data_IF_377220135366
#
_entry.id   IF_377220135366
#
_cell.length_a   1.000
_cell.length_b   1.000
_cell.length_c   1.000
_cell.angle_alpha   90.00
_cell.angle_beta   90.00
_cell.angle_gamma   90.00
#
_symmetry.space_group_name_H-M   'P 1'
#
loop_
_entity.id
_entity.type
_entity.pdbx_description
1 polymer ?
#
# COMPACT_ATOMS: atom_id res chain seq x y z
N UNK A 1 21.45 -0.35 -3.09
CA UNK A 1 21.34 -0.88 -2.29
C UNK A 1 19.89 -0.84 -1.19
N UNK A 2 19.08 -2.31 -0.40
CA UNK A 2 17.96 -1.94 0.60
C UNK A 2 17.62 -2.59 1.26
N UNK A 3 16.89 -1.72 2.14
CA UNK A 3 16.38 -2.38 3.79
C UNK A 3 15.05 -2.39 3.29
N UNK A 4 14.34 -3.08 4.63
CA UNK A 4 12.76 -3.07 4.73
C UNK A 4 12.35 -2.96 6.49
N UNK A 5 11.06 -2.74 5.96
CA UNK A 5 10.36 -2.09 7.73
C UNK A 5 8.38 -2.78 7.36
N UNK A 6 8.44 -2.88 8.45
CA UNK A 6 7.20 -3.53 8.84
C UNK A 6 6.40 -2.26 9.19
N UNK A 7 5.75 -1.51 8.70
CA UNK A 7 4.94 -0.17 8.71
C UNK A 7 4.07 0.10 9.44
N UNK A 8 3.15 -1.35 9.47
CA UNK A 8 1.79 -1.08 10.41
C UNK A 8 2.86 -1.23 12.12
N UNK A 9 3.73 -2.25 12.51
CA UNK A 9 3.60 -3.14 13.45
C UNK A 9 4.96 -1.72 14.26
N UNK A 10 5.23 -1.42 13.23
CA UNK A 10 6.03 0.20 13.73
C UNK A 10 5.44 1.14 13.73
N UNK A 11 4.42 1.59 12.71
CA UNK A 11 3.62 2.82 12.85
C UNK A 11 4.11 3.47 11.94
N UNK A 12 2.93 4.22 11.72
CA UNK A 12 3.15 5.72 10.92
C UNK A 12 4.51 6.35 10.60
N UNK A 13 4.30 6.92 12.10
CA UNK A 13 5.62 8.22 12.54
C UNK A 13 7.06 7.64 12.55
N UNK A 14 6.95 6.09 12.46
CA UNK A 14 8.09 5.48 12.37
C UNK A 14 8.28 5.33 10.80
N UNK A 15 8.00 4.85 10.04
CA UNK A 15 7.47 4.57 8.59
C UNK A 15 7.99 6.13 7.80
N UNK A 16 7.02 7.15 8.17
CA UNK A 16 7.71 8.20 7.51
C UNK A 16 9.30 9.04 7.72
N UNK A 17 9.59 9.11 9.12
CA UNK A 17 10.45 8.93 9.30
C UNK A 17 11.81 8.20 8.83
N UNK A 18 12.03 6.77 8.29
CA UNK A 18 12.60 5.87 7.69
C UNK A 18 12.67 6.22 6.60
N UNK A 19 11.36 6.39 5.83
CA UNK A 19 11.59 6.90 4.53
C UNK A 19 12.23 8.00 3.90
N UNK A 20 12.13 9.08 5.23
CA UNK A 20 12.78 10.45 4.57
C UNK A 20 14.30 10.10 4.87
N UNK A 21 14.78 9.53 5.96
CA UNK A 21 16.41 9.21 5.81
C UNK A 21 16.58 8.42 4.89
N UNK A 22 15.82 7.05 4.34
CA UNK A 22 16.07 6.46 3.42
C UNK A 22 16.76 7.26 1.95
N UNK A 23 15.62 8.53 1.56
CA UNK A 23 15.91 9.31 0.55
C UNK A 23 16.99 9.88 0.99
N UNK A 24 17.15 10.54 1.78
CA UNK A 24 18.50 11.49 2.09
C UNK A 24 19.71 10.48 2.10
N UNK A 25 20.04 9.35 2.20
CA UNK A 25 21.10 8.57 2.09
C UNK A 25 21.04 7.36 0.60
N UNK A 26 20.26 7.44 -0.12
CA UNK A 26 20.09 7.08 -1.55
C UNK A 26 19.50 5.38 -1.09
N UNK A 27 18.61 4.75 -0.23
CA UNK A 27 18.52 3.57 0.17
C UNK A 27 17.07 3.38 -0.42
N UNK A 28 16.60 2.09 -0.98
CA UNK A 28 15.45 1.75 -1.37
C UNK A 28 14.79 1.17 -0.20
N UNK A 29 13.70 1.04 0.07
CA UNK A 29 12.98 1.00 1.25
C UNK A 29 11.55 -0.27 1.00
N UNK A 30 11.84 -1.38 0.94
CA UNK A 30 10.97 -2.37 0.78
C UNK A 30 10.21 -2.28 2.30
N UNK A 31 8.73 -2.04 1.70
CA UNK A 31 7.82 -2.17 2.71
C UNK A 31 6.73 -4.14 3.20
N UNK A 32 7.34 -4.49 4.06
CA UNK A 32 6.10 -5.33 4.60
C UNK A 32 4.76 -4.92 5.52
N UNK A 33 4.29 -5.62 4.87
CA UNK A 33 2.83 -5.41 5.52
C UNK A 33 1.99 -6.22 7.16
N UNK A 34 3.12 -6.64 7.19
CA UNK A 34 2.65 -7.50 8.78
C UNK A 34 1.63 -6.96 9.41
N UNK A 35 0.47 -8.01 10.47
CA UNK A 35 -0.62 -7.25 10.79
C UNK A 35 -1.20 -6.56 10.31
N UNK A 36 -1.99 -5.97 8.68
CA UNK A 36 -2.64 -6.11 7.75
C UNK A 36 -3.79 -6.84 7.64
N UNK A 37 -3.93 -7.83 8.41
CA UNK A 37 -5.09 -8.58 7.99
C UNK A 37 -5.84 -9.11 9.26
N UNK A 38 -5.45 -8.11 10.39
CA UNK A 38 -5.98 -7.91 11.47
C UNK A 38 -6.79 -6.84 11.26
N UNK A 39 -6.66 -6.05 10.77
CA UNK A 39 -7.52 -5.00 10.17
C UNK A 39 -8.35 -4.79 8.86
N UNK A 40 -7.97 -5.10 7.64
CA UNK A 40 -8.31 -5.42 6.61
C UNK A 40 -9.04 -6.65 6.28
N UNK A 41 -9.14 -7.80 6.57
CA UNK A 41 -9.61 -9.25 6.18
C UNK A 41 -11.02 -8.41 6.38
N UNK A 42 -12.20 -8.61 7.63
CA UNK A 42 -13.00 -8.34 7.62
C UNK A 42 -14.05 -7.52 6.87
N UNK A 43 -14.96 -8.35 6.06
CA UNK A 43 -15.64 -6.84 5.21
C UNK A 43 -16.62 -6.39 5.84
N UNK A 44 -17.22 -6.46 7.13
CA UNK A 44 -18.28 -6.03 7.76
C UNK A 44 -17.30 -5.26 9.11
N UNK A 45 -16.08 -5.08 9.34
CA UNK A 45 -15.31 -4.26 10.08
C UNK A 45 -13.95 -4.02 9.78
N UNK A 46 -13.62 -2.82 10.00
CA UNK A 46 -11.99 -3.14 9.82
C UNK A 46 -12.08 -1.39 8.88
N UNK A 47 -10.54 -1.80 7.96
CA UNK A 47 -10.28 -0.79 7.13
C UNK A 47 -9.87 -1.97 5.87
N UNK A 48 -10.19 -1.66 5.31
CA UNK A 48 -10.06 -2.39 3.66
C UNK A 48 -8.49 -1.69 2.94
N UNK A 49 -7.65 -2.80 2.39
CA UNK A 49 -6.47 -2.77 2.63
C UNK A 49 -5.99 -1.70 1.63
N UNK A 50 -6.86 -1.30 0.30
CA UNK A 50 -6.68 0.02 -0.31
C UNK A 50 -6.41 1.68 0.56
N UNK A 51 -6.99 1.70 1.86
CA UNK A 51 -7.11 2.69 2.49
C UNK A 51 -5.23 2.68 2.91
N UNK A 52 -4.90 1.31 3.77
CA UNK A 52 -4.12 1.31 3.93
C UNK A 52 -2.55 1.14 2.82
N UNK A 53 -2.80 0.36 1.77
CA UNK A 53 -1.74 0.76 0.49
C UNK A 53 -1.90 2.59 -0.20
N UNK A 54 -2.78 3.00 -0.36
CA UNK A 54 -2.57 5.00 -0.19
C UNK A 54 -1.44 5.55 0.80
N UNK A 55 -2.30 5.21 2.38
CA UNK A 55 -1.48 5.82 3.01
C UNK A 55 -0.09 4.94 3.28
N UNK A 56 0.24 4.50 3.26
CA UNK A 56 2.03 3.94 2.29
C UNK A 56 2.19 4.58 1.12
N UNK A 57 1.44 4.73 0.45
CA UNK A 57 2.12 5.02 -0.78
C UNK A 57 2.33 7.06 -0.41
N UNK A 58 1.93 7.66 0.51
CA UNK A 58 2.00 8.96 0.82
C UNK A 58 2.67 8.81 2.20
N UNK A 59 2.94 7.75 2.94
CA UNK A 59 4.07 7.89 3.98
C UNK A 59 5.29 7.70 3.71
N UNK A 60 5.62 6.82 2.86
CA UNK A 60 7.11 6.51 1.63
C UNK A 60 7.41 4.81 1.95
N UNK A 61 7.96 4.56 1.14
CA UNK A 61 7.70 3.05 0.32
C UNK A 61 8.23 3.33 -0.92
N UNK A 62 9.40 2.00 -1.33
CA UNK A 62 9.62 2.24 -2.93
C UNK A 62 9.18 0.45 -3.57
N UNK A 63 8.62 -0.65 -2.63
CA UNK A 63 8.26 -1.07 -2.58
C UNK A 63 7.13 -1.62 -1.76
N UNK A 64 5.91 -2.41 -1.64
CA UNK A 64 5.18 -3.28 -0.85
C UNK A 64 3.89 -4.14 -1.48
N UNK A 65 4.43 -5.08 -0.06
CA UNK A 65 3.26 -7.10 -0.91
C UNK A 65 1.96 -6.14 -1.13
N UNK A 66 1.24 -6.86 -1.64
CA UNK A 66 -0.17 -6.48 -2.41
C UNK A 66 -1.08 -8.19 -2.60
N UNK A 67 -0.50 -8.73 -2.08
CA UNK A 67 -0.63 -9.81 -2.24
C UNK A 67 -1.05 -10.83 -3.52
N UNK A 68 -1.06 -12.12 -3.39
CA UNK A 68 -1.02 -12.98 -4.61
C UNK A 68 -1.98 -13.44 -5.84
N UNK A 69 -3.26 -13.06 -4.95
CA UNK A 69 -4.66 -13.80 -5.39
C UNK A 69 -4.79 -15.09 -5.68
N UNK A 70 -3.64 -15.91 -5.72
CA UNK A 70 -3.46 -17.70 -6.24
C UNK A 70 -2.79 -18.66 -5.09
N UNK A 71 -2.27 -17.75 -4.34
CA UNK A 71 -1.22 -18.14 -3.13
C UNK A 71 -2.04 -18.60 -2.07
N UNK A 72 -1.15 -18.62 -0.82
CA UNK A 72 -1.66 -19.21 0.57
C UNK A 72 -2.47 -18.33 1.28
N UNK A 73 -2.45 -16.69 1.31
CA UNK A 73 -3.07 -15.87 1.66
C UNK A 73 -4.12 -15.12 0.67
N UNK A 74 -5.13 -14.80 1.64
CA UNK A 74 -6.72 -14.40 1.00
C UNK A 74 -6.31 -12.91 0.23
N UNK A 75 -6.41 -13.40 -1.11
CA UNK A 75 -6.73 -11.78 -2.26
C UNK A 75 -7.80 -12.40 -3.57
N UNK A 76 -9.23 -11.37 -3.33
CA UNK A 76 -9.69 -11.13 -4.63
C UNK A 76 -8.54 -10.64 -5.79
N UNK A 77 -9.25 -11.00 -6.83
CA UNK A 77 -8.41 -10.66 -8.11
C UNK A 77 -8.72 -9.14 -8.40
N UNK A 78 -9.92 -8.94 -8.27
CA UNK A 78 -10.77 -7.51 -9.03
C UNK A 78 -9.96 -6.20 -8.58
N UNK A 79 -10.52 -6.84 -6.47
CA UNK A 79 -9.98 -5.93 -5.76
C UNK A 79 -8.56 -5.59 -5.74
N UNK A 80 -7.46 -7.11 -6.05
CA UNK A 80 -6.30 -6.82 -6.03
C UNK A 80 -6.23 -5.80 -6.91
N UNK A 81 -5.99 -6.20 -8.12
CA UNK A 81 -5.98 -5.22 -9.11
C UNK A 81 -6.50 -4.06 -9.29
N UNK A 82 -7.64 -3.38 -8.27
CA UNK A 82 -7.71 -2.29 -8.15
C UNK A 82 -7.06 -1.43 -6.77
N UNK A 83 -6.44 -1.96 -5.71
CA UNK A 83 -5.44 -1.21 -5.25
C UNK A 83 -3.53 -1.52 -5.99
N UNK A 84 -3.56 -2.32 -6.93
CA UNK A 84 -2.44 -2.25 -7.87
C UNK A 84 -1.99 -0.89 -8.49
N UNK A 85 -3.46 -0.60 -9.45
CA UNK A 85 -3.17 0.79 -9.95
C UNK A 85 -3.23 1.96 -8.94
N UNK A 86 -3.94 1.64 -7.63
CA UNK A 86 -3.71 2.86 -6.80
C UNK A 86 -2.38 3.03 -6.07
N UNK A 87 -1.37 2.24 -6.30
CA UNK A 87 0.28 1.99 -6.09
C UNK A 87 0.72 2.67 -6.52
N UNK A 88 0.44 2.44 -8.25
CA UNK A 88 1.48 2.60 -9.32
C UNK A 88 1.44 3.81 -10.62
N UNK A 89 -0.02 3.61 -10.67
CA UNK A 89 -0.57 4.87 -11.28
C UNK A 89 -0.17 5.67 -10.76
N UNK A 90 -0.76 7.07 -11.91
CA UNK A 90 -0.77 8.58 -11.60
C UNK A 90 -2.11 9.06 -11.49
N UNK A 91 -2.95 8.56 -12.46
CA UNK A 91 -4.43 8.96 -12.22
C UNK A 91 -5.64 7.67 -12.22
N UNK A 92 -6.36 7.30 -11.48
CA UNK A 92 -7.28 6.18 -11.40
C UNK A 92 -8.54 6.93 -11.30
N UNK A 93 -9.47 6.35 -12.03
CA UNK A 93 -10.79 6.70 -12.45
C UNK A 93 -11.65 6.32 -10.95
N UNK A 94 -12.85 6.26 -10.35
CA UNK A 94 -13.84 5.71 -10.34
C UNK A 94 -14.23 4.12 -10.93
N UNK A 95 -14.14 3.06 -10.20
CA UNK A 95 -14.61 2.19 -10.78
C UNK A 95 -14.44 0.90 -9.53
N UNK A 96 -16.19 1.29 -9.02
CA UNK A 96 -16.61 -0.17 -8.27
C UNK A 96 -16.07 -1.10 -8.40
N UNK A 97 -16.74 -1.64 -9.16
CA UNK A 97 -16.17 -3.18 -9.74
C UNK A 97 -15.25 -3.66 -9.18
N UNK A 98 -13.88 -2.86 -9.09
CA UNK A 98 -12.49 -3.28 -8.87
C UNK A 98 -12.35 -2.15 -7.05
N UNK A 99 -13.45 -2.30 -6.48
CA UNK A 99 -13.55 -1.48 -5.04
C UNK A 99 -13.23 0.11 -5.02
N UNK A 100 -12.83 0.74 -6.38
CA UNK A 100 -11.94 1.73 -6.32
C UNK A 100 -13.52 2.72 -6.27
N UNK A 101 -13.99 3.50 -4.86
CA UNK A 101 -14.93 4.59 -4.44
C UNK A 101 -14.63 5.88 -5.53
N UNK A 102 -13.28 6.50 -5.59
CA UNK A 102 -13.60 7.61 -5.23
C UNK A 102 -11.90 7.82 -6.80
N UNK A 103 -12.64 8.29 -7.94
CA UNK A 103 -10.90 8.76 -8.68
C UNK A 103 -10.00 9.48 -7.79
N UNK A 104 -8.92 9.00 -8.08
CA UNK A 104 -7.38 9.36 -7.19
C UNK A 104 -6.48 9.71 -8.29
N UNK A 105 -6.39 11.14 -7.76
CA UNK A 105 -4.82 11.49 -8.61
C UNK A 105 -4.00 11.65 -7.69
N UNK A 106 -2.68 11.38 -7.89
CA UNK A 106 -1.60 11.62 -7.59
C UNK A 106 -0.51 12.36 -7.65
N UNK A 107 -0.95 13.36 -8.87
CA UNK A 107 0.14 14.78 -9.18
C UNK A 107 1.11 14.33 -8.78
N UNK A 108 1.68 13.56 -10.01
CA UNK A 108 3.12 13.29 -9.83
C UNK A 108 4.11 12.75 -8.81
N UNK A 109 3.04 12.13 -7.56
CA UNK A 109 3.56 11.44 -6.28
C UNK A 109 4.02 9.83 -6.82
N UNK A 110 5.17 9.81 -6.60
CA UNK A 110 5.86 8.39 -7.01
C UNK A 110 5.04 7.06 -7.09
N UNK A 111 5.11 5.83 -7.85
CA UNK A 111 4.26 4.66 -7.46
C UNK A 111 5.36 4.02 -6.47
N UNK A 112 4.67 3.00 -5.76
CA UNK A 112 5.30 1.66 -5.21
C UNK A 112 5.50 0.68 -5.78
#
# INVERSE_FOLDING_TARGET
>A
PIIMHDYLTAGFTANTTLSRWCRDNGILLHIHRAMHAVIDRQKNHGIHFRVLAKALRLSGGDHIHTGTVVGKLEGERGITMGFVDLLRENYIEQDKSRGIYFTQDWASLPGV
#
